data_IF_240428248541
#
_entry.id   IF_240428248541
#
_cell.length_a   1.000
_cell.length_b   1.000
_cell.length_c   1.000
_cell.angle_alpha   90.00
_cell.angle_beta   90.00
_cell.angle_gamma   90.00
#
_symmetry.space_group_name_H-M   'P 1'
#
loop_
_entity.id
_entity.type
_entity.pdbx_description
1 polymer ?
#
# COMPACT_ATOMS: atom_id res chain seq x y z
N UNK A 1 -13.75 20.64 7.17
CA UNK A 1 -13.67 19.15 7.46
C UNK A 1 -12.27 18.86 6.81
N UNK A 2 -11.56 17.94 7.86
CA UNK A 2 -9.96 18.16 7.19
C UNK A 2 -9.85 17.23 6.18
N UNK A 3 -9.27 17.80 4.74
CA UNK A 3 -8.77 17.42 3.92
C UNK A 3 -8.48 16.19 3.60
N UNK A 4 -7.16 16.79 4.79
CA UNK A 4 -5.95 15.23 4.85
C UNK A 4 -6.80 13.99 5.15
N UNK A 5 -7.87 13.93 6.03
CA UNK A 5 -8.31 12.89 6.88
C UNK A 5 -9.58 12.50 5.97
N UNK A 6 -10.01 12.57 4.56
CA UNK A 6 -10.79 12.20 3.57
C UNK A 6 -9.48 11.81 2.81
N UNK A 7 -9.02 12.16 2.48
CA UNK A 7 -7.79 11.48 1.57
C UNK A 7 -7.44 9.97 2.09
N UNK A 8 -7.18 9.94 3.01
CA UNK A 8 -6.47 8.75 4.01
C UNK A 8 -7.89 7.88 3.77
N UNK A 9 -9.17 8.03 4.42
CA UNK A 9 -10.01 7.43 3.87
C UNK A 9 -10.05 6.65 2.71
N UNK A 10 -10.23 7.71 1.53
CA UNK A 10 -10.19 7.14 0.05
C UNK A 10 -8.99 5.76 -0.28
N UNK A 11 -7.92 6.57 0.33
CA UNK A 11 -6.89 5.18 0.29
C UNK A 11 -7.05 4.47 0.76
N UNK A 12 -7.39 4.34 2.01
CA UNK A 12 -7.55 3.07 2.59
C UNK A 12 -8.73 2.45 1.95
N UNK A 13 -9.80 2.52 1.43
CA UNK A 13 -11.04 1.91 0.54
C UNK A 13 -9.97 1.80 -0.90
N UNK A 14 -8.76 2.44 -1.70
CA UNK A 14 -8.56 1.84 -2.72
C UNK A 14 -7.46 0.61 -2.11
N UNK A 15 -7.04 0.66 -0.86
CA UNK A 15 -6.51 -0.70 -0.63
C UNK A 15 -7.26 -1.87 -0.61
N UNK A 16 -8.30 -1.63 -0.09
CA UNK A 16 -9.15 -2.71 0.10
C UNK A 16 -9.57 -3.37 -1.29
N UNK A 17 -9.27 -2.44 -2.21
CA UNK A 17 -9.98 -3.07 -3.95
C UNK A 17 -8.55 -3.23 -4.16
N UNK A 18 -7.67 -3.25 -4.20
CA UNK A 18 -6.04 -3.52 -4.31
C UNK A 18 -6.26 -4.80 -4.02
N UNK A 19 -6.10 -4.92 -2.27
CA UNK A 19 -6.40 -6.23 -1.91
C UNK A 19 -7.08 -7.47 -2.83
N UNK A 20 -8.73 -7.12 -2.77
CA UNK A 20 -9.27 -8.41 -3.29
C UNK A 20 -9.27 -8.31 -5.14
N UNK A 21 -8.03 -7.56 -5.35
CA UNK A 21 -7.79 -7.87 -6.95
C UNK A 21 -6.52 -8.93 -7.31
N UNK A 22 -5.81 -8.62 -5.93
CA UNK A 22 -4.19 -9.40 -5.97
C UNK A 22 -4.82 -11.21 -5.44
N UNK A 23 -5.71 -10.76 -4.37
CA UNK A 23 -5.72 -12.09 -3.45
C UNK A 23 -7.53 -12.32 -4.03
N UNK A 24 -7.50 -12.88 -5.44
CA UNK A 24 -9.23 -13.43 -5.63
C UNK A 24 -10.09 -14.14 -5.05
N UNK A 25 -10.96 -13.84 -4.23
CA UNK A 25 -11.93 -14.59 -3.61
C UNK A 25 -11.92 -16.45 -3.76
N UNK A 26 -11.94 -17.03 -4.95
CA UNK A 26 -11.42 -18.52 -5.10
C UNK A 26 -10.24 -18.30 -5.79
N UNK A 27 -9.01 -18.60 -5.23
CA UNK A 27 -7.74 -19.10 -6.00
C UNK A 27 -8.12 -20.25 -6.51
N UNK A 28 -6.74 -20.73 -7.30
CA UNK A 28 -6.84 -21.91 -8.06
C UNK A 28 -6.32 -23.34 -6.68
N UNK A 29 -6.59 -23.97 -6.58
CA UNK A 29 -6.61 -24.79 -5.37
C UNK A 29 -5.09 -25.00 -4.81
N UNK A 30 -4.08 -25.15 -6.16
CA UNK A 30 -2.64 -25.28 -5.85
C UNK A 30 -2.33 -24.33 -4.98
N UNK A 31 -3.01 -22.95 -5.32
CA UNK A 31 -2.31 -21.13 -5.16
C UNK A 31 -3.02 -21.08 -3.41
N UNK A 32 -3.90 -21.84 -2.97
CA UNK A 32 -4.71 -21.70 -2.02
C UNK A 32 -3.60 -21.21 -1.09
N UNK A 33 -2.62 -22.14 -0.44
CA UNK A 33 -1.83 -21.24 0.77
C UNK A 33 -0.91 -20.33 0.36
N UNK A 34 -0.37 -20.43 -0.97
CA UNK A 34 0.65 -19.29 -1.65
C UNK A 34 -0.45 -17.80 -1.45
N UNK A 35 -1.74 -17.58 -1.47
CA UNK A 35 -2.89 -16.43 -1.64
C UNK A 35 -2.68 -15.93 0.11
N UNK A 36 -3.01 -17.02 1.01
CA UNK A 36 -3.34 -16.85 2.49
C UNK A 36 -1.50 -16.35 2.67
N UNK A 37 -0.25 -16.83 2.68
CA UNK A 37 0.97 -16.30 2.88
C UNK A 37 0.94 -14.63 2.24
N UNK A 38 0.43 -14.49 1.48
CA UNK A 38 0.57 -13.43 0.20
C UNK A 38 -0.43 -12.25 1.03
N UNK A 39 -1.43 -12.58 0.94
CA UNK A 39 -2.47 -11.47 2.27
C UNK A 39 -1.72 -11.90 3.31
N UNK A 40 -0.61 -12.68 4.19
CA UNK A 40 -0.49 -12.03 5.12
C UNK A 40 0.92 -11.15 5.15
N UNK A 41 1.92 -11.40 4.25
CA UNK A 41 2.59 -11.07 3.78
C UNK A 41 2.66 -9.26 3.39
N UNK A 42 1.54 -9.07 2.51
CA UNK A 42 1.03 -7.65 2.47
C UNK A 42 0.38 -6.67 3.17
N UNK A 43 -0.25 -7.78 4.70
CA UNK A 43 -0.82 -7.09 5.40
C UNK A 43 -0.32 -6.65 6.52
N UNK A 44 0.55 -7.41 6.76
CA UNK A 44 2.32 -7.00 7.45
C UNK A 44 2.62 -6.25 7.51
N UNK A 45 3.32 -5.98 6.00
CA UNK A 45 4.34 -4.90 5.91
C UNK A 45 3.94 -3.79 5.26
N UNK A 46 2.84 -3.75 4.23
CA UNK A 46 2.10 -2.22 3.81
C UNK A 46 1.37 -1.43 3.95
N UNK A 47 0.35 -1.68 4.79
CA UNK A 47 -0.95 -0.74 5.26
C UNK A 47 -0.51 0.11 6.56
N UNK A 48 0.56 -0.14 7.29
CA UNK A 48 1.18 0.16 8.16
C UNK A 48 2.23 1.99 7.93
N UNK A 49 2.58 2.53 8.80
CA UNK A 49 3.10 3.93 9.16
C UNK A 49 2.33 4.73 8.40
N UNK A 50 2.75 6.37 8.04
CA UNK A 50 2.47 7.09 7.79
C UNK A 50 1.32 7.60 6.57
N UNK A 51 2.04 6.77 5.44
CA UNK A 51 1.98 6.95 3.79
C UNK A 51 1.96 8.33 3.67
N UNK A 52 3.15 8.78 4.00
CA UNK A 52 2.98 9.94 3.35
C UNK A 52 3.66 9.85 1.91
N UNK A 53 4.79 8.81 1.69
CA UNK A 53 4.87 8.54 -0.22
C UNK A 53 3.50 9.08 -0.88
N UNK A 54 2.68 7.71 -1.12
CA UNK A 54 1.44 7.43 -1.16
C UNK A 54 0.98 8.73 -0.87
N UNK A 55 0.56 9.77 -0.03
CA UNK A 55 -0.12 10.84 0.11
C UNK A 55 0.27 11.72 -0.74
N UNK A 56 1.67 12.00 -0.81
CA UNK A 56 2.68 12.80 -1.90
C UNK A 56 1.79 12.51 -3.13
N UNK A 57 1.94 11.52 -3.91
CA UNK A 57 1.33 11.13 -5.24
C UNK A 57 0.21 12.47 -5.48
N UNK A 58 -0.57 11.53 -4.40
CA UNK A 58 -1.70 12.11 -4.93
C UNK A 58 -2.30 13.54 -4.80
N UNK A 59 -1.97 14.30 -3.72
CA UNK A 59 -1.37 15.84 -3.52
C UNK A 59 -1.18 16.18 -5.03
N UNK A 60 0.25 15.97 -5.46
CA UNK A 60 0.63 16.40 -6.37
C UNK A 60 0.30 16.20 -7.76
N UNK A 61 -0.46 14.96 -7.68
CA UNK A 61 -1.32 14.62 -8.95
C UNK A 61 -2.47 16.06 -9.22
N UNK A 62 -2.85 15.96 -7.87
CA UNK A 62 -4.31 17.19 -7.79
C UNK A 62 -3.37 18.52 -8.31
N UNK A 63 -2.29 18.99 -7.54
CA UNK A 63 -1.68 20.52 -8.00
C UNK A 63 -1.11 20.41 -9.56
N UNK A 64 -0.50 19.45 -9.95
CA UNK A 64 -0.27 19.39 -11.69
C UNK A 64 -1.37 19.80 -12.47
N UNK A 65 -2.59 18.60 -12.20
CA UNK A 65 -3.99 18.96 -12.93
C UNK A 65 -4.57 20.16 -12.39
N UNK A 66 -4.34 20.88 -11.31
CA UNK A 66 -4.41 22.59 -11.11
C UNK A 66 -3.64 23.34 -12.08
N UNK A 67 -2.58 23.23 -12.24
CA UNK A 67 -1.85 24.24 -12.85
C UNK A 67 -2.04 24.42 -14.34
N UNK A 68 -2.73 22.80 -15.11
CA UNK A 68 -3.28 22.68 -16.32
C UNK A 68 -4.56 23.02 -16.67
N UNK A 69 -5.21 23.95 -15.42
CA UNK A 69 -6.82 24.61 -15.38
C UNK A 69 -7.80 23.58 -15.20
N UNK A 70 -7.36 22.10 -15.14
CA UNK A 70 -8.20 20.69 -14.96
C UNK A 70 -8.50 20.57 -13.75
N UNK A 71 -9.93 20.22 -13.30
CA UNK A 71 -10.12 19.85 -12.49
C UNK A 71 -10.66 17.86 -12.55
N UNK A 72 -9.70 16.84 -11.60
CA UNK A 72 -9.73 15.68 -12.28
C UNK A 72 -10.93 14.75 -12.05
N UNK A 73 -11.33 13.94 -12.87
CA UNK A 73 -11.92 12.98 -12.30
C UNK A 73 -12.18 11.96 -11.53
N UNK A 74 -13.12 11.38 -11.22
CA UNK A 74 -13.04 10.33 -9.90
C UNK A 74 -12.27 9.26 -10.41
N UNK A 75 -12.25 8.97 -11.89
CA UNK A 75 -11.30 7.47 -12.20
C UNK A 75 -10.42 8.15 -12.11
N UNK A 76 -9.43 9.52 -12.50
CA UNK A 76 -8.15 9.63 -12.59
C UNK A 76 -7.80 9.83 -10.92
N UNK A 77 -8.94 10.37 -10.14
CA UNK A 77 -8.40 10.13 -8.87
C UNK A 77 -7.81 8.69 -8.13
N UNK A 78 -8.79 7.97 -8.66
CA UNK A 78 -8.88 6.67 -8.18
C UNK A 78 -7.21 5.60 -9.42
N UNK A 79 -6.96 6.34 -10.40
CA UNK A 79 -5.70 5.53 -10.63
C UNK A 79 -4.71 6.35 -10.05
N UNK A 80 -4.21 7.07 -9.48
CA UNK A 80 -3.80 8.29 -8.47
C UNK A 80 -3.70 7.22 -7.28
N UNK A 81 -4.50 7.21 -6.52
CA UNK A 81 -4.68 6.28 -5.70
C UNK A 81 -4.05 5.05 -5.54
N UNK A 82 -4.15 4.06 -6.97
CA UNK A 82 -3.45 3.02 -7.40
C UNK A 82 -2.18 2.98 -7.06
N UNK A 83 -1.50 4.27 -7.97
CA UNK A 83 -0.31 4.47 -8.46
C UNK A 83 0.88 4.70 -7.08
N UNK A 84 -0.23 5.83 -5.55
CA UNK A 84 0.53 6.07 -4.60
C UNK A 84 0.39 4.71 -3.60
N UNK A 85 -0.58 3.73 -3.93
CA UNK A 85 -0.34 2.39 -3.10
C UNK A 85 0.52 1.23 -3.92
N UNK A 86 0.69 1.74 -5.05
CA UNK A 86 1.99 1.42 -5.69
C UNK A 86 3.33 1.13 -5.46
N UNK A 87 3.65 3.32 -5.07
CA UNK A 87 4.72 3.22 -4.03
C UNK A 87 5.12 3.17 -2.74
N UNK A 88 3.64 2.56 -2.23
CA UNK A 88 4.16 2.58 -0.58
C UNK A 88 4.48 0.64 -0.66
N UNK A 89 3.96 -0.19 -2.00
CA UNK A 89 4.25 -1.69 -1.86
C UNK A 89 5.44 -1.43 -2.52
N UNK A 90 6.45 -0.39 -3.03
CA UNK A 90 7.50 -0.94 -3.62
C UNK A 90 8.51 -0.49 -2.31
N UNK A 91 8.18 0.31 -1.43
CA UNK A 91 9.03 0.78 0.08
C UNK A 91 8.62 0.06 0.77
N UNK A 92 7.87 -0.78 0.74
CA UNK A 92 7.79 -1.93 1.99
C UNK A 92 8.41 -3.11 1.63
N UNK A 93 8.50 -3.54 -0.09
CA UNK A 93 9.60 -4.33 -0.74
C UNK A 93 11.10 -4.27 -0.26
N UNK A 94 11.70 -3.44 -0.50
CA UNK A 94 12.47 -2.76 0.22
C UNK A 94 12.96 -2.55 1.96
N UNK A 95 11.91 -2.16 2.49
CA UNK A 95 12.12 -2.27 3.78
C UNK A 95 12.51 -3.68 4.97
N UNK A 96 11.34 -4.57 3.85
CA UNK A 96 11.84 -6.40 4.02
C UNK A 96 12.94 -6.60 3.73
N UNK A 97 13.35 -6.18 2.69
CA UNK A 97 14.90 -6.80 2.26
C UNK A 97 15.70 -5.84 3.00
N UNK A 98 15.87 -4.52 3.33
CA UNK A 98 17.15 -3.88 4.11
C UNK A 98 16.75 -4.56 5.40
N UNK A 99 15.90 -4.90 5.98
CA UNK A 99 15.54 -5.00 7.40
C UNK A 99 16.32 -6.50 7.64
N UNK A 100 16.50 -7.47 6.52
CA UNK A 100 17.41 -8.75 6.24
C UNK A 100 18.68 -8.72 6.20
N UNK A 101 19.05 -7.62 4.93
CA UNK A 101 20.70 -7.15 5.44
C UNK A 101 21.14 -6.53 6.10
N UNK A 102 20.14 -5.83 6.37
CA UNK A 102 21.00 -5.24 8.28
C UNK A 102 20.79 -5.82 9.48
N UNK A 103 20.64 -6.99 9.33
CA UNK A 103 19.88 -7.71 10.22
C UNK A 103 18.72 -7.02 11.84
N UNK A 104 17.89 -6.20 10.82
CA UNK A 104 17.25 -5.53 12.11
C UNK A 104 16.04 -6.13 12.56
N UNK A 105 15.91 -5.93 13.94
CA UNK A 105 15.29 -6.49 14.70
C UNK A 105 13.42 -6.34 14.82
N UNK A 106 13.03 -5.23 14.85
CA UNK A 106 12.20 -3.98 14.73
C UNK A 106 11.26 -3.11 13.42
N UNK A 107 10.45 -3.19 12.81
CA UNK A 107 10.33 -2.69 11.79
C UNK A 107 8.36 -1.81 12.39
N UNK A 108 8.34 -0.61 12.47
CA UNK A 108 7.02 0.17 12.87
C UNK A 108 6.44 -0.41 13.89
N UNK A 109 7.25 -0.55 14.96
CA UNK A 109 6.97 -1.01 16.35
C UNK A 109 6.41 -2.75 16.21
N UNK A 110 6.52 -3.31 15.32
CA UNK A 110 6.76 -5.03 14.94
C UNK A 110 7.89 -5.42 15.00
N UNK A 111 7.84 -6.72 15.13
CA UNK A 111 9.36 -7.40 14.78
C UNK A 111 9.22 -7.62 13.36
N UNK A 112 10.70 -7.49 12.69
CA UNK A 112 10.98 -7.64 10.77
C UNK A 112 10.30 -8.78 10.67
N UNK A 113 9.71 -8.76 9.25
CA UNK A 113 8.84 -9.32 8.73
C UNK A 113 10.02 -11.15 8.86
N UNK A 114 11.26 -11.24 8.03
CA UNK A 114 12.14 -12.12 8.39
C UNK A 114 12.81 -12.50 9.64
N UNK A 115 11.91 -12.69 11.14
CA UNK A 115 11.84 -12.55 12.15
C UNK A 115 10.70 -13.12 13.01
N UNK A 116 9.76 -13.50 12.01
CA UNK A 116 8.17 -14.40 12.34
C UNK A 116 8.84 -15.94 12.61
N UNK A 117 8.59 -16.09 13.85
CA UNK A 117 8.95 -18.00 14.10
C UNK A 117 8.19 -18.23 13.35
N UNK A 118 7.15 -18.53 12.52
CA UNK A 118 6.07 -19.15 11.63
C UNK A 118 6.06 -18.32 10.42
N UNK A 119 7.53 -18.19 9.79
CA UNK A 119 7.50 -17.96 8.16
C UNK A 119 7.80 -18.91 7.41
#
# INVERSE_FOLDING_TARGET
MDFRRSEFKELDETFVKIMSTIIPAKPAKELISTMEWLKECILYNVPHGKRNRGLAVVSTYRILAEQQAKTPTPQELELARVLAWTVEFLQSYFLVVDDMMDQSITRRGQPCWYKLENL
#
